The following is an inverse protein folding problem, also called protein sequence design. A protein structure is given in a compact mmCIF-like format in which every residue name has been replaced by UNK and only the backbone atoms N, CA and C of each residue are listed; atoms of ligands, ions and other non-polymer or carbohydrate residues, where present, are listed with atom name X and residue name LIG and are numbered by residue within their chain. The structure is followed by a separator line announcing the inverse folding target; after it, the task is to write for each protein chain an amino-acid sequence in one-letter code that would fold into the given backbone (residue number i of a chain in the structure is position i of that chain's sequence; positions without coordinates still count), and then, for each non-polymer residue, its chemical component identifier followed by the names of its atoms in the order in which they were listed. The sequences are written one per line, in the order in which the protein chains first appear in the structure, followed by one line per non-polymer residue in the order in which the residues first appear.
data_IF_597955846584
#
_entry.id   IF_597955846584
#
_cell.length_a   1.000
_cell.length_b   1.000
_cell.length_c   1.000
_cell.angle_alpha   90.00
_cell.angle_beta   90.00
_cell.angle_gamma   90.00
#
_symmetry.space_group_name_H-M   'P 1'
#
loop_
_entity.id
_entity.type
_entity.pdbx_description
1 polymer ?
#
# COMPACT_ATOMS: atom_id res chain seq x y z
N UNK A 1 17.10 1.11 4.55
CA UNK A 1 16.93 -0.13 5.09
C UNK A 1 17.05 -0.31 6.84
N UNK A 2 16.43 -0.14 7.70
CA UNK A 2 16.59 -0.72 8.90
C UNK A 2 16.38 -2.07 9.35
N UNK A 3 17.99 -2.73 10.00
CA UNK A 3 18.12 -3.40 10.45
C UNK A 3 17.53 -4.05 11.25
N UNK A 4 17.08 -3.31 12.22
CA UNK A 4 16.44 -3.30 13.66
C UNK A 4 14.99 -3.66 13.28
N UNK A 5 13.78 -3.35 12.54
CA UNK A 5 12.81 -3.58 12.16
C UNK A 5 12.89 -4.47 10.90
N UNK A 6 13.66 -4.93 10.16
CA UNK A 6 13.79 -5.08 8.63
C UNK A 6 12.67 -5.06 8.04
N UNK A 7 13.02 -3.37 7.79
CA UNK A 7 11.95 -2.69 6.52
C UNK A 7 12.76 -1.60 5.68
N UNK A 8 12.62 -1.32 5.06
CA UNK A 8 12.51 -0.05 3.89
C UNK A 8 12.39 0.82 4.57
N UNK A 9 13.13 2.25 4.84
CA UNK A 9 12.55 3.44 4.93
C UNK A 9 12.42 4.41 3.50
N UNK A 10 11.08 5.43 3.23
CA UNK A 10 11.12 6.06 2.62
C UNK A 10 12.15 7.26 1.98
N UNK A 11 12.71 7.49 3.23
CA UNK A 11 14.30 8.35 3.30
C UNK A 11 14.97 8.01 4.73
N UNK A 12 15.84 8.73 4.81
CA UNK A 12 16.72 8.95 5.89
C UNK A 12 15.96 9.14 7.23
N UNK A 13 15.96 8.40 8.16
CA UNK A 13 15.17 9.02 9.57
C UNK A 13 13.76 8.88 9.65
N UNK A 14 12.90 8.66 8.36
CA UNK A 14 11.64 8.53 8.37
C UNK A 14 11.20 8.14 9.68
N UNK A 15 9.75 8.81 10.04
CA UNK A 15 9.14 8.23 11.70
C UNK A 15 8.24 7.38 10.88
N UNK A 16 8.38 5.72 11.25
CA UNK A 16 7.47 5.12 10.90
C UNK A 16 6.29 4.70 11.63
N UNK A 17 6.01 5.76 13.18
CA UNK A 17 5.15 6.16 13.74
C UNK A 17 4.21 6.88 13.77
N UNK A 18 5.05 8.41 12.99
CA UNK A 18 3.77 9.59 13.34
C UNK A 18 3.92 10.10 12.20
N UNK A 19 4.21 9.45 10.66
CA UNK A 19 3.64 10.08 9.70
C UNK A 19 2.69 9.72 8.80
N UNK A 20 2.15 10.67 7.78
CA UNK A 20 1.15 10.37 7.41
C UNK A 20 1.61 10.58 5.74
N UNK A 21 1.70 9.03 4.59
CA UNK A 21 1.71 9.49 3.43
C UNK A 21 0.51 9.17 2.10
N UNK A 22 1.00 10.26 1.01
CA UNK A 22 -0.18 10.04 0.24
C UNK A 22 -0.44 9.35 -0.47
N UNK A 23 0.23 8.03 -0.59
CA UNK A 23 0.16 7.30 -1.82
C UNK A 23 1.28 6.03 -1.59
N UNK A 24 0.93 4.77 -2.41
CA UNK A 24 2.21 4.05 -2.00
C UNK A 24 3.81 4.31 -2.63
N UNK A 25 4.37 4.19 -1.67
CA UNK A 25 5.93 4.28 -2.40
C UNK A 25 6.85 3.37 -2.03
N UNK A 26 7.52 2.72 -0.49
CA UNK A 26 8.46 1.95 -0.01
C UNK A 26 7.23 0.68 -0.59
N UNK A 27 6.35 0.37 -0.85
CA UNK A 27 5.94 -1.23 -0.81
C UNK A 27 6.04 -1.38 -3.02
N UNK A 28 6.08 -0.12 -3.59
CA UNK A 28 6.47 -0.45 -4.42
C UNK A 28 7.58 -1.24 -5.05
N UNK A 29 9.08 -0.97 -3.95
CA UNK A 29 9.81 -2.00 -4.31
C UNK A 29 9.75 -2.81 -4.84
N UNK A 30 8.64 -4.44 -4.11
CA UNK A 30 7.46 -5.49 -3.83
C UNK A 30 7.82 -5.27 -5.90
N UNK A 31 6.06 -4.77 -5.66
CA UNK A 31 5.55 -4.65 -7.08
C UNK A 31 5.46 -3.09 -7.33
N UNK A 32 5.72 -2.25 -8.64
CA UNK A 32 6.40 -3.57 -9.68
C UNK A 32 7.81 -3.52 -9.94
N UNK A 33 8.71 -3.06 -8.78
CA UNK A 33 10.31 -2.92 -9.04
C UNK A 33 10.53 -4.23 -9.00
N UNK A 34 10.10 -5.34 -8.59
CA UNK A 34 10.57 -6.78 -8.13
C UNK A 34 12.20 -6.59 -7.27
N UNK A 35 12.16 -5.63 -6.55
CA UNK A 35 13.39 -5.54 -5.65
C UNK A 35 13.95 -6.96 -4.85
N UNK A 36 15.16 -7.56 -4.99
CA UNK A 36 14.93 -8.74 -3.94
C UNK A 36 15.39 -8.43 -2.47
N UNK A 37 14.21 -9.18 -1.97
CA UNK A 37 14.38 -8.70 -0.31
C UNK A 37 13.64 -10.05 -0.04
N UNK A 38 13.57 -10.78 1.01
CA UNK A 38 13.03 -11.70 2.27
C UNK A 38 11.15 -11.30 1.91
N UNK A 39 10.43 -12.42 1.90
CA UNK A 39 9.26 -12.28 2.45
C UNK A 39 8.97 -11.55 3.70
N UNK A 40 9.71 -11.75 4.71
CA UNK A 40 9.92 -11.14 5.67
C UNK A 40 9.77 -9.48 5.89
N UNK A 41 10.70 -9.10 4.67
CA UNK A 41 11.03 -7.99 4.70
C UNK A 41 10.08 -7.57 4.00
N UNK A 42 9.27 -7.67 3.21
CA UNK A 42 8.31 -7.54 2.35
C UNK A 42 7.07 -7.27 3.57
N UNK A 43 6.50 -8.28 3.84
CA UNK A 43 5.46 -8.34 4.99
C UNK A 43 5.93 -7.32 5.87
N UNK A 44 6.74 -6.94 5.91
CA UNK A 44 7.08 -5.57 7.33
C UNK A 44 6.79 -3.92 6.55
N UNK A 45 7.71 -4.39 5.23
CA UNK A 45 7.30 -2.55 4.59
C UNK A 45 5.87 -2.65 4.55
N UNK A 46 4.87 -3.82 3.42
CA UNK A 46 3.70 -3.43 3.74
C UNK A 46 2.61 -3.47 4.96
N UNK A 47 2.81 -4.09 5.98
CA UNK A 47 2.59 -3.58 7.60
C UNK A 47 2.68 -2.39 8.21
N UNK A 48 3.91 -1.85 7.94
CA UNK A 48 4.62 -0.39 8.25
C UNK A 48 3.35 0.68 7.94
N UNK A 49 3.92 0.46 6.11
CA UNK A 49 2.89 1.51 5.34
C UNK A 49 1.86 1.33 5.18
N UNK A 50 0.73 0.23 5.37
CA UNK A 50 -0.73 0.36 5.45
C UNK A 50 -1.33 1.47 5.96
N UNK A 51 -0.97 1.79 7.69
CA UNK A 51 -1.77 2.45 8.39
C UNK A 51 -1.28 3.75 8.25
N UNK A 52 -0.04 4.10 8.03
CA UNK A 52 0.64 5.56 7.55
C UNK A 52 0.07 6.25 6.09
N UNK A 53 -0.57 5.37 5.09
CA UNK A 53 -1.18 6.12 4.05
C UNK A 53 -2.74 6.46 4.60
N UNK A 54 -2.93 7.72 4.63
CA UNK A 54 -3.67 8.72 4.41
C UNK A 54 -5.26 7.62 4.04
N UNK A 55 -6.32 8.19 4.59
CA UNK A 55 -7.75 6.73 4.13
C UNK A 55 -8.21 7.93 2.97
N UNK A 56 -7.96 8.90 2.72
CA UNK A 56 -8.14 9.38 1.59
C UNK A 56 -8.07 9.81 -0.22
N UNK A 57 -6.47 8.68 0.15
CA UNK A 57 -4.88 8.61 -0.51
C UNK A 57 -6.11 8.00 -1.95
N UNK A 58 -5.28 7.91 -2.83
CA UNK A 58 -5.18 7.55 -4.29
C UNK A 58 -5.38 5.94 -4.44
N UNK A 59 -6.39 6.11 -5.51
CA UNK A 59 -7.04 4.71 -5.26
C UNK A 59 -5.78 3.53 -5.67
N UNK A 60 -4.81 3.59 -6.40
CA UNK A 60 -3.91 2.78 -6.91
C UNK A 60 -3.12 2.38 -5.73
N UNK A 61 -2.76 2.80 -4.14
CA UNK A 61 -2.26 2.50 -3.31
C UNK A 61 -2.93 1.20 -2.80
N UNK A 62 -3.87 1.08 -2.94
CA UNK A 62 -4.98 -0.16 -2.45
C UNK A 62 -4.07 -1.32 -3.16
N UNK A 63 -4.38 -1.07 -4.14
CA UNK A 63 -3.95 -2.28 -5.40
C UNK A 63 -2.54 -2.64 -4.95
N UNK A 64 -1.28 -2.01 -5.00
CA UNK A 64 -0.02 -2.07 -5.40
C UNK A 64 0.14 -3.08 -3.46
N UNK A 65 -0.72 -2.48 -2.61
CA UNK A 65 -0.57 -3.32 -1.16
C UNK A 65 -1.11 -4.91 -2.17
N UNK A 66 -2.21 -4.91 -2.34
CA UNK A 66 -2.93 -6.00 -2.62
C UNK A 66 -1.93 -6.99 -3.32
N UNK A 67 -1.56 -6.20 -4.48
CA UNK A 67 -0.40 -7.13 -4.96
C UNK A 67 1.15 -7.84 -4.07
N UNK A 68 1.17 -7.22 -3.23
CA UNK A 68 2.08 -7.49 -1.93
C UNK A 68 1.63 -8.66 -1.71
N UNK A 69 0.17 -8.39 -1.09
CA UNK A 69 -0.18 -9.27 0.01
C UNK A 69 -0.19 -10.52 -0.42
N UNK A 70 -0.77 -10.93 -1.81
CA UNK A 70 -1.57 -11.56 -2.91
C UNK A 70 0.49 -12.86 -3.41
N UNK A 71 1.65 -11.66 -3.25
CA UNK A 71 2.88 -12.46 -3.43
C UNK A 71 3.30 -12.98 -1.70
N UNK A 72 2.79 -12.67 -1.03
CA UNK A 72 2.82 -13.15 0.25
C UNK A 72 1.71 -14.55 0.39
N UNK A 73 1.00 -14.99 -0.03
CA UNK A 73 -0.23 -16.23 -0.18
C UNK A 73 -1.08 -15.70 0.74
N UNK A 74 -1.26 -14.33 1.25
CA UNK A 74 -1.91 -13.71 2.22
C UNK A 74 -3.39 -13.08 2.07
N UNK A 75 -3.74 -13.93 1.28
CA UNK A 75 -5.55 -13.81 0.33
C UNK A 75 -6.58 -13.12 0.99
N UNK A 76 -6.33 -13.07 2.37
CA UNK A 76 -7.90 -12.34 2.53
C UNK A 76 -7.48 -11.28 3.25
N UNK A 77 -5.72 -10.79 3.24
CA UNK A 77 -5.65 -9.26 3.38
C UNK A 77 -5.85 -8.26 2.17
N UNK A 78 -5.04 -9.37 1.27
CA UNK A 78 -4.79 -9.04 -0.32
C UNK A 78 -6.69 -8.99 -0.52
N UNK A 79 -7.51 -9.58 -0.43
CA UNK A 79 -8.87 -9.35 -1.13
C UNK A 79 -9.19 -8.02 -0.14
N UNK A 80 -9.10 -7.97 0.94
CA UNK A 80 -9.95 -6.30 1.34
C UNK A 80 -9.13 -5.27 0.79
N UNK A 81 -7.63 -5.56 0.53
CA UNK A 81 -6.86 -4.18 0.01
C UNK A 81 -7.74 -3.69 -1.79
N UNK A 82 -7.90 -5.02 -1.96
CA UNK A 82 -8.23 -4.73 -3.62
C UNK A 82 -9.81 -4.12 -3.58
N UNK A 83 -10.39 -4.85 -2.71
CA UNK A 83 -12.00 -3.97 -2.67
C UNK A 83 -12.18 -3.12 -2.23
N UNK A 84 -11.04 -2.27 -1.05
CA UNK A 84 -10.62 -1.53 -1.16
C UNK A 84 -10.16 -0.14 -2.57
N UNK A 85 -9.21 -0.94 -3.32
CA UNK A 85 -9.13 0.20 -4.30
C UNK A 85 -9.56 0.42 -5.12
N UNK A 86 -11.17 -0.13 -5.25
CA UNK A 86 -12.33 0.03 -6.36
C UNK A 86 -13.65 0.64 -5.79
N UNK A 87 -14.10 0.12 -4.64
CA UNK A 87 -15.20 0.26 -4.24
C UNK A 87 -15.66 1.61 -3.76
N UNK A 88 -14.54 2.50 -3.47
CA UNK A 88 -14.62 4.12 -2.93
C UNK A 88 -14.55 4.57 -4.22
N UNK A 89 -13.69 4.54 -5.25
CA UNK A 89 -13.54 5.05 -6.28
C UNK A 89 -14.33 5.18 -7.14
N UNK A 90 -15.57 4.40 -7.20
CA UNK A 90 -16.14 4.07 -8.28
C UNK A 90 -17.94 5.10 -8.07
N UNK A 91 -17.69 5.77 -9.41
CA UNK A 91 -19.03 6.89 -9.37
C UNK A 91 -20.34 6.13 -10.25
N UNK A 92 -21.70 6.07 -9.38
CA UNK A 92 -22.66 6.54 -10.14
C UNK A 92 -22.77 7.36 -11.25
N UNK A 93 -23.85 7.62 -11.95
CA UNK A 93 -24.78 6.05 -12.61
C UNK A 93 -24.12 5.51 -13.56
N UNK A 94 -22.65 5.51 -14.62
CA UNK A 94 -22.36 4.45 -15.00
C UNK A 94 -20.92 3.68 -14.36
N UNK A 95 -21.05 3.40 -12.63
CA UNK A 95 -19.93 3.05 -12.29
C UNK A 95 -18.28 3.24 -12.71
N UNK A 96 -18.09 4.58 -13.26
CA UNK A 96 -16.84 5.51 -13.79
C UNK A 96 -15.91 5.22 -12.30
N UNK A 97 -14.52 4.83 -12.58
CA UNK A 97 -13.82 4.73 -11.54
C UNK A 97 -12.79 5.88 -11.78
N UNK A 98 -12.05 6.05 -10.86
CA UNK A 98 -11.57 7.52 -10.59
C UNK A 98 -10.65 7.94 -9.24
N UNK A 99 -9.45 8.45 -9.59
CA UNK A 99 -8.06 8.32 -8.59
C UNK A 99 -8.58 8.78 -7.67
N UNK A 100 -9.66 9.52 -7.31
CA UNK A 100 -9.81 10.50 -6.04
C UNK A 100 -11.39 9.97 -5.27
N UNK A 101 -11.25 9.66 -4.26
CA UNK A 101 -12.61 9.53 -3.65
C UNK A 101 -13.45 10.84 -3.32
N UNK A 102 -14.68 10.67 -3.07
CA UNK A 102 -16.19 10.89 -3.39
C UNK A 102 -15.85 12.47 -2.49
N UNK A 103 -16.35 13.59 -2.88
CA UNK A 103 -15.72 14.85 -1.88
C UNK A 103 -14.53 15.32 -1.36
N UNK A 104 -13.18 14.40 -2.67
CA UNK A 104 -11.84 15.18 -2.30
C UNK A 104 -11.61 15.93 -4.11
#
# INVERSE_FOLDING_TARGET
FDNATQNHLEYEDFDLKNSTIKQADVVLLGFPLMWPMTDQVRRNDLLAYEPLTRADGPAMTWSMHSIGFIELGDFDKAQQLFERSYQTYVRPPFNVWTEAQSGV
#
